data_IF_806272827391
#
_entry.id   IF_806272827391
#
_cell.length_a   1.000
_cell.length_b   1.000
_cell.length_c   1.000
_cell.angle_alpha   90.00
_cell.angle_beta   90.00
_cell.angle_gamma   90.00
#
_symmetry.space_group_name_H-M   'P 1'
#
loop_
_entity.id
_entity.type
_entity.pdbx_description
1 polymer ?
#
# COMPACT_ATOMS: atom_id res chain seq x y z
N UNK A 1 5.45 32.93 -26.92
CA UNK A 1 4.33 32.23 -26.91
C UNK A 1 3.48 32.21 -28.22
N UNK A 2 3.03 30.61 -28.11
CA UNK A 2 2.51 30.04 -29.56
C UNK A 2 1.02 30.81 -29.49
N UNK A 3 1.01 31.50 -30.09
CA UNK A 3 -0.98 32.00 -30.70
C UNK A 3 -1.82 30.65 -30.86
N UNK A 4 -2.87 31.03 -30.76
CA UNK A 4 -4.01 29.47 -31.33
C UNK A 4 -3.97 29.96 -33.12
N UNK A 5 -3.42 31.27 -33.32
CA UNK A 5 -3.50 31.36 -35.12
C UNK A 5 -1.98 30.52 -35.48
N UNK A 6 -1.28 30.25 -34.71
CA UNK A 6 0.21 29.37 -35.41
C UNK A 6 0.16 27.77 -35.03
N UNK A 7 -0.94 27.62 -34.25
CA UNK A 7 -1.52 26.43 -34.61
C UNK A 7 -2.27 25.69 -35.41
N UNK A 8 -3.35 26.38 -35.82
CA UNK A 8 -4.13 26.50 -36.67
C UNK A 8 -3.24 26.42 -38.31
N UNK A 9 -2.04 26.49 -38.71
CA UNK A 9 -1.80 26.91 -39.77
C UNK A 9 -0.46 25.67 -39.62
N UNK A 10 -0.54 25.07 -38.96
CA UNK A 10 0.82 23.66 -38.83
C UNK A 10 -0.08 22.43 -39.53
N UNK A 11 0.88 21.98 -40.43
CA UNK A 11 0.13 20.94 -41.46
C UNK A 11 -0.27 19.97 -40.63
N UNK A 12 -1.20 19.46 -40.96
CA UNK A 12 -2.49 18.35 -39.77
C UNK A 12 -1.70 17.29 -39.77
N UNK A 13 -0.38 16.98 -40.53
CA UNK A 13 0.53 15.58 -40.17
C UNK A 13 1.55 16.18 -38.75
N UNK A 14 2.05 17.27 -38.76
CA UNK A 14 2.63 17.79 -37.94
C UNK A 14 1.44 18.17 -36.16
N UNK A 15 0.06 18.74 -36.43
CA UNK A 15 -0.56 18.15 -35.54
C UNK A 15 -1.15 17.28 -34.89
N UNK A 16 -0.54 16.32 -35.68
CA UNK A 16 -1.39 14.89 -35.55
C UNK A 16 0.25 14.52 -34.70
N UNK A 17 1.30 14.93 -34.98
CA UNK A 17 2.32 14.25 -34.81
C UNK A 17 2.81 15.10 -33.09
N UNK A 18 2.15 15.97 -33.07
CA UNK A 18 2.42 17.24 -31.84
C UNK A 18 1.12 16.43 -31.40
N UNK A 19 -0.01 16.07 -31.20
CA UNK A 19 -0.94 15.74 -30.59
C UNK A 19 -0.69 14.06 -29.83
N UNK A 20 0.22 13.29 -30.54
CA UNK A 20 0.40 12.00 -30.77
C UNK A 20 1.55 12.11 -30.04
N UNK A 21 2.34 12.81 -29.90
CA UNK A 21 3.10 13.20 -29.04
C UNK A 21 3.26 13.54 -27.57
N UNK A 22 2.16 14.64 -27.79
CA UNK A 22 1.61 15.17 -26.40
C UNK A 22 0.86 13.71 -25.70
N UNK A 23 -0.02 13.14 -26.58
CA UNK A 23 -0.55 11.79 -26.02
C UNK A 23 0.31 10.29 -25.49
N UNK A 24 1.52 10.55 -26.45
CA UNK A 24 2.34 9.70 -25.98
C UNK A 24 4.26 9.94 -25.61
N UNK A 25 3.80 10.85 -24.99
CA UNK A 25 5.30 11.40 -24.01
C UNK A 25 5.13 10.43 -23.39
N UNK A 26 6.47 9.46 -22.79
CA UNK A 26 6.37 8.83 -21.58
C UNK A 26 6.84 9.48 -20.39
N UNK A 27 7.07 10.95 -20.25
CA UNK A 27 6.90 11.62 -19.04
C UNK A 27 5.02 12.02 -19.03
N UNK A 28 4.75 11.38 -17.38
CA UNK A 28 3.22 10.86 -17.49
C UNK A 28 2.54 12.00 -17.12
N UNK A 29 1.32 12.19 -17.86
CA UNK A 29 0.17 13.27 -17.56
C UNK A 29 0.41 14.58 -18.08
N UNK A 30 -0.51 14.90 -19.15
CA UNK A 30 -0.48 16.48 -19.74
C UNK A 30 -0.61 17.57 -18.21
N UNK A 31 -0.05 18.71 -18.02
CA UNK A 31 0.02 19.64 -17.48
C UNK A 31 1.00 20.09 -16.63
N UNK A 32 2.26 20.01 -16.29
CA UNK A 32 3.32 20.35 -15.39
C UNK A 32 3.60 21.91 -15.68
N UNK A 33 2.41 22.57 -15.65
CA UNK A 33 3.04 23.72 -15.31
C UNK A 33 3.04 24.32 -13.79
N UNK A 34 4.15 24.33 -13.24
CA UNK A 34 5.06 25.27 -12.39
C UNK A 34 4.29 25.28 -10.72
N UNK A 35 3.98 24.79 -10.51
CA UNK A 35 3.97 24.56 -8.95
C UNK A 35 4.72 24.77 -8.04
N UNK A 36 5.58 25.17 -6.51
CA UNK A 36 7.02 24.67 -5.82
C UNK A 36 6.80 23.92 -6.10
N UNK A 37 8.23 23.12 -6.34
CA UNK A 37 8.75 21.66 -7.15
C UNK A 37 8.70 20.60 -6.46
N UNK A 38 7.88 20.15 -6.77
CA UNK A 38 7.16 18.86 -6.55
C UNK A 38 8.85 17.86 -6.85
N UNK A 39 8.51 16.72 -5.83
CA UNK A 39 9.86 15.75 -5.81
C UNK A 39 9.70 14.86 -7.15
N UNK A 40 10.39 15.06 -8.30
CA UNK A 40 10.37 13.74 -9.05
C UNK A 40 10.32 12.64 -8.60
N UNK A 41 9.58 11.77 -8.24
CA UNK A 41 9.54 10.34 -8.33
C UNK A 41 10.09 9.61 -9.66
N UNK A 42 10.96 8.43 -9.14
CA UNK A 42 11.57 7.14 -10.41
C UNK A 42 10.38 6.71 -10.53
N UNK A 43 9.25 6.15 -9.96
CA UNK A 43 8.31 6.15 -10.31
C UNK A 43 7.06 6.89 -11.03
N UNK A 44 6.87 6.20 -12.31
CA UNK A 44 6.19 7.20 -12.83
C UNK A 44 3.93 7.07 -12.62
N UNK A 45 3.34 8.00 -12.65
CA UNK A 45 2.03 8.10 -12.60
C UNK A 45 1.50 7.88 -14.04
N UNK A 46 1.24 6.37 -14.52
CA UNK A 46 0.67 6.92 -15.69
C UNK A 46 -0.92 6.75 -16.34
N UNK A 47 -1.68 6.64 -17.39
CA UNK A 47 -2.93 6.65 -17.63
C UNK A 47 -3.57 8.03 -17.54
N UNK A 48 -4.93 7.94 -16.49
CA UNK A 48 -5.97 9.28 -16.67
C UNK A 48 -6.93 9.33 -17.41
N UNK A 49 -7.61 7.66 -17.22
CA UNK A 49 -8.22 7.72 -17.95
C UNK A 49 -9.93 7.93 -16.81
N UNK A 50 -10.62 9.11 -17.98
CA UNK A 50 -12.22 9.78 -16.89
C UNK A 50 -11.28 10.43 -15.44
N UNK A 51 -10.19 11.10 -15.51
CA UNK A 51 -9.65 11.63 -14.91
C UNK A 51 -9.79 13.31 -15.40
N UNK A 52 -10.26 14.12 -14.37
CA UNK A 52 -10.05 15.79 -14.97
C UNK A 52 -8.77 16.11 -14.83
N UNK A 53 -7.94 17.32 -15.07
CA UNK A 53 -6.73 17.77 -14.19
C UNK A 53 -6.40 17.52 -12.98
N UNK A 54 -7.80 18.24 -12.12
CA UNK A 54 -7.91 18.56 -10.41
C UNK A 54 -7.44 16.70 -10.08
N UNK A 55 -7.96 16.04 -10.72
CA UNK A 55 -8.25 14.81 -9.94
C UNK A 55 -7.06 14.12 -10.58
N UNK A 56 -6.17 14.44 -11.53
CA UNK A 56 -4.72 14.06 -11.34
C UNK A 56 -3.72 14.95 -10.33
N UNK A 57 -4.00 15.58 -10.19
CA UNK A 57 -3.08 16.59 -9.13
C UNK A 57 -3.36 16.17 -7.84
N UNK A 58 -4.56 15.38 -7.65
CA UNK A 58 -4.95 15.62 -6.25
C UNK A 58 -4.52 13.42 -5.90
N UNK A 59 -4.37 13.05 -6.95
CA UNK A 59 -3.73 11.82 -7.52
C UNK A 59 -2.46 11.50 -6.79
N UNK A 60 -1.62 12.93 -7.67
CA UNK A 60 -0.27 13.23 -7.32
C UNK A 60 0.02 13.66 -5.85
N UNK A 61 -0.63 14.15 -5.46
CA UNK A 61 -0.25 14.52 -4.05
C UNK A 61 -0.36 13.95 -3.21
N UNK A 62 -1.33 13.05 -3.06
CA UNK A 62 -1.74 11.89 -2.54
C UNK A 62 -0.62 10.49 -2.34
N UNK A 63 -0.18 10.24 -3.83
CA UNK A 63 1.08 9.55 -3.79
C UNK A 63 2.28 10.40 -2.84
N UNK A 64 2.53 11.41 -3.01
CA UNK A 64 3.87 12.52 -2.82
C UNK A 64 3.50 11.96 -1.28
N UNK A 65 2.13 12.35 -0.43
CA UNK A 65 1.92 12.46 0.28
C UNK A 65 2.14 10.85 1.00
N UNK A 66 1.37 9.75 0.52
CA UNK A 66 2.00 8.46 0.68
C UNK A 66 3.00 7.94 0.81
N UNK A 67 4.45 8.42 0.15
CA UNK A 67 5.98 8.01 0.45
C UNK A 67 6.41 8.54 1.79
N UNK A 68 5.87 9.33 2.06
CA UNK A 68 6.56 9.96 3.65
C UNK A 68 5.74 9.29 4.45
N UNK A 69 4.42 8.81 4.14
CA UNK A 69 4.19 7.58 5.28
C UNK A 69 4.97 6.24 5.76
N UNK A 70 5.33 6.12 4.21
CA UNK A 70 5.92 4.96 4.41
C UNK A 70 7.84 5.21 4.67
N UNK A 71 7.89 6.24 4.20
CA UNK A 71 9.34 6.80 4.81
C UNK A 71 9.54 6.90 6.73
N UNK A 72 8.01 7.15 7.10
CA UNK A 72 8.11 7.34 8.67
C UNK A 72 7.67 5.83 8.83
N UNK A 73 7.64 4.95 8.39
CA UNK A 73 6.97 3.78 9.01
C UNK A 73 8.63 3.26 8.70
N UNK A 74 9.63 3.07 8.12
CA UNK A 74 10.77 2.57 7.71
C UNK A 74 12.25 3.79 8.50
N UNK A 75 13.00 2.00 9.17
CA UNK A 75 13.08 0.58 9.05
C UNK A 75 11.74 0.57 9.97
N UNK A 76 11.43 -0.51 10.43
CA UNK A 76 10.25 -1.15 10.90
C UNK A 76 10.69 -1.06 12.17
N UNK A 77 9.83 -0.96 13.80
CA UNK A 77 10.32 -1.05 14.84
C UNK A 77 9.13 -1.50 15.12
N UNK A 78 9.31 -3.54 15.31
CA UNK A 78 8.57 -4.52 15.77
C UNK A 78 8.15 -3.81 17.78
N UNK A 79 8.89 -3.29 18.51
CA UNK A 79 9.19 -3.13 19.44
C UNK A 79 7.85 -1.40 19.96
N UNK A 80 7.56 -1.08 18.65
CA UNK A 80 6.99 0.29 19.01
C UNK A 80 5.38 0.06 19.34
N UNK A 81 5.08 1.17 20.24
CA UNK A 81 3.17 0.36 20.17
C UNK A 81 2.52 0.76 18.97
N UNK A 82 2.23 0.50 18.31
CA UNK A 82 1.99 0.64 16.81
C UNK A 82 2.41 -0.75 16.45
N UNK A 83 3.20 -1.04 16.40
CA UNK A 83 3.91 -2.72 15.97
C UNK A 83 3.07 -3.38 16.46
N UNK A 84 2.67 -3.46 17.81
CA UNK A 84 2.43 -4.15 18.86
C UNK A 84 0.69 -4.46 18.36
N UNK A 85 -0.17 -2.93 18.51
CA UNK A 85 -1.71 -3.25 18.29
C UNK A 85 -1.84 -4.07 17.08
N UNK A 86 -1.12 -3.39 15.86
CA UNK A 86 -1.04 -4.16 14.71
C UNK A 86 -0.64 -5.20 13.99
N UNK A 87 0.22 -5.87 14.72
CA UNK A 87 1.21 -6.95 14.31
C UNK A 87 1.40 -7.91 15.11
N UNK A 88 1.15 -7.94 16.48
CA UNK A 88 1.76 -8.43 17.55
C UNK A 88 1.77 -10.04 17.39
N UNK A 89 0.48 -10.85 16.63
CA UNK A 89 0.56 -12.18 16.62
C UNK A 89 1.86 -12.50 15.81
N UNK A 90 1.46 -11.66 14.49
CA UNK A 90 2.27 -12.08 13.35
C UNK A 90 3.76 -11.82 13.83
N UNK A 91 4.48 -10.89 14.64
CA UNK A 91 5.79 -10.59 15.63
C UNK A 91 5.73 -12.18 15.87
N UNK A 92 5.22 -11.97 17.04
CA UNK A 92 5.17 -13.66 17.56
C UNK A 92 5.61 -15.06 16.78
N UNK A 93 4.91 -15.53 15.65
CA UNK A 93 4.88 -15.81 14.57
C UNK A 93 6.02 -15.66 13.82
N UNK A 94 6.89 -14.74 14.05
CA UNK A 94 8.16 -14.83 13.23
C UNK A 94 8.00 -14.06 11.23
N UNK A 95 6.75 -13.53 11.48
CA UNK A 95 6.62 -12.43 10.37
C UNK A 95 7.65 -11.54 10.26
N UNK A 96 7.54 -11.15 10.86
CA UNK A 96 8.92 -9.29 11.22
C UNK A 96 9.48 -9.19 9.69
N UNK A 97 10.10 -10.27 9.74
CA UNK A 97 10.82 -9.93 8.58
C UNK A 97 9.67 -9.62 6.98
N UNK A 98 9.01 -10.21 6.63
CA UNK A 98 7.72 -10.11 5.45
C UNK A 98 7.16 -8.87 5.82
N UNK A 99 7.03 -8.35 7.42
CA UNK A 99 6.41 -6.96 7.62
C UNK A 99 7.23 -5.87 7.11
N UNK A 100 8.66 -6.05 7.50
CA UNK A 100 9.89 -5.09 7.09
C UNK A 100 10.26 -5.09 5.75
N UNK A 101 9.74 -5.94 4.92
CA UNK A 101 10.59 -6.10 3.26
C UNK A 101 9.02 -5.60 2.74
N UNK A 102 7.89 -5.66 3.41
CA UNK A 102 6.43 -5.14 2.68
C UNK A 102 6.54 -4.26 2.72
N UNK A 103 7.24 -2.96 3.67
CA UNK A 103 7.39 -2.06 4.39
C UNK A 103 8.57 -0.96 3.16
N UNK A 104 9.04 -1.48 3.71
CA UNK A 104 10.45 -1.59 2.53
C UNK A 104 10.21 -1.50 1.20
N UNK A 105 9.44 -2.37 0.56
CA UNK A 105 9.09 -2.27 -0.79
C UNK A 105 8.57 -1.24 -1.24
N UNK A 106 6.67 -0.72 -0.24
CA UNK A 106 6.26 0.44 -0.21
C UNK A 106 7.24 1.77 -0.25
N UNK A 107 7.63 1.78 0.61
CA UNK A 107 8.98 2.78 0.72
C UNK A 107 9.50 3.64 -0.66
N UNK A 108 9.71 2.37 -1.19
CA UNK A 108 10.76 2.30 -2.51
C UNK A 108 9.74 3.37 -3.18
N UNK A 109 8.29 3.61 -3.21
CA UNK A 109 8.24 4.18 -3.86
C UNK A 109 8.30 5.90 -3.85
N UNK A 110 9.02 6.13 -2.96
CA UNK A 110 9.88 7.46 -2.61
C UNK A 110 11.32 7.93 -3.39
N UNK A 111 11.71 6.81 -3.76
CA UNK A 111 13.14 6.93 -4.39
C UNK A 111 12.87 8.01 -5.68
N UNK A 112 13.79 8.99 -5.79
CA UNK A 112 13.67 9.66 -6.62
C UNK A 112 14.57 9.82 -8.05
N UNK A 113 13.83 10.60 -9.23
CA UNK A 113 14.53 10.31 -9.91
C UNK A 113 16.27 10.64 -10.26
N UNK A 114 16.98 9.46 -10.79
CA UNK A 114 18.11 9.32 -10.32
C UNK A 114 19.12 9.10 -9.43
N UNK A 115 17.84 8.99 -8.38
CA UNK A 115 18.06 8.34 -6.84
C UNK A 115 18.50 7.08 -6.93
N UNK A 116 19.32 7.21 -5.16
CA UNK A 116 19.81 5.39 -5.17
C UNK A 116 18.41 4.35 -4.79
N UNK A 117 18.80 3.84 -5.53
CA UNK A 117 17.28 2.87 -4.37
C UNK A 117 16.97 1.27 -5.57
N UNK A 118 16.14 0.33 -4.78
CA UNK A 118 14.99 -0.21 -6.22
C UNK A 118 14.44 0.99 -5.86
N UNK A 119 13.96 0.58 -7.99
CA UNK A 119 13.28 1.28 -8.38
C UNK A 119 11.74 0.98 -8.67
N UNK A 120 10.78 0.85 -8.07
CA UNK A 120 8.90 0.34 -8.34
C UNK A 120 8.34 0.24 -9.57
N UNK A 121 7.22 -0.51 -9.98
CA UNK A 121 6.82 -0.53 -11.30
C UNK A 121 5.82 1.13 -11.14
N UNK A 122 5.76 1.59 -12.61
CA UNK A 122 5.15 2.45 -12.74
C UNK A 122 3.24 1.93 -12.56
N UNK A 123 2.62 3.07 -12.19
CA UNK A 123 1.29 2.55 -11.65
C UNK A 123 0.67 3.53 -13.20
N UNK A 124 -0.63 2.63 -12.98
CA UNK A 124 -1.50 3.04 -14.17
C UNK A 124 -2.75 3.44 -13.37
N UNK A 125 -2.85 4.75 -13.33
CA UNK A 125 -4.38 5.25 -12.50
C UNK A 125 -5.64 5.79 -13.45
N UNK A 126 -6.64 5.24 -13.10
CA UNK A 126 -8.17 5.97 -13.45
C UNK A 126 -9.44 5.88 -12.93
N UNK A 127 -9.63 7.06 -13.56
CA UNK A 127 -11.19 7.67 -12.91
C UNK A 127 -12.55 7.11 -13.13
N UNK A 128 -12.81 6.48 -14.71
CA UNK A 128 -13.34 5.75 -15.52
C UNK A 128 -14.57 4.83 -14.61
N UNK A 129 -14.29 4.20 -13.45
CA UNK A 129 -15.10 2.78 -13.04
C UNK A 129 -15.27 1.96 -13.93
N UNK A 130 -14.34 1.36 -14.53
CA UNK A 130 -14.72 0.01 -15.22
C UNK A 130 -15.60 -0.79 -15.36
N UNK A 131 -14.67 -1.34 -13.78
CA UNK A 131 -15.69 -2.69 -12.51
C UNK A 131 -16.93 -1.93 -12.50
N UNK A 132 -17.72 -0.43 -12.20
CA UNK A 132 -18.82 -0.48 -11.66
C UNK A 132 -18.89 -0.76 -10.23
N UNK A 133 -17.74 -0.31 -9.52
CA UNK A 133 -17.71 -0.74 -7.76
C UNK A 133 -17.71 0.44 -6.85
N UNK A 134 -17.70 1.93 -7.95
CA UNK A 134 -17.56 3.46 -7.04
C UNK A 134 -18.82 2.65 -6.19
N UNK A 135 -20.01 3.12 -7.07
CA UNK A 135 -21.03 3.45 -6.23
C UNK A 135 -21.17 1.91 -5.82
N UNK A 136 -20.62 0.72 -5.25
CA UNK A 136 -21.44 -0.50 -4.54
C UNK A 136 -21.10 -0.28 -3.60
N UNK A 137 -21.21 0.56 -2.57
CA UNK A 137 -21.37 0.93 -1.09
C UNK A 137 -22.58 0.44 -0.44
N UNK A 138 -22.74 0.70 0.88
CA UNK A 138 -24.09 0.97 1.52
C UNK A 138 -23.80 2.15 2.43
N UNK A 139 -25.25 2.66 3.12
CA UNK A 139 -25.13 3.99 3.59
C UNK A 139 -24.51 4.31 4.92
N UNK A 140 -23.69 2.69 5.69
CA UNK A 140 -22.80 3.38 6.39
C UNK A 140 -21.72 3.23 6.24
N UNK A 141 -20.90 2.95 5.79
CA UNK A 141 -19.36 2.80 5.24
C UNK A 141 -19.49 3.55 4.22
N UNK A 142 -20.31 4.19 3.02
CA UNK A 142 -19.76 4.59 2.02
C UNK A 142 -19.41 4.11 0.83
N UNK A 143 -19.47 4.61 -0.42
CA UNK A 143 -18.59 4.15 -0.99
C UNK A 143 -17.61 3.63 -1.46
N UNK A 144 -16.63 3.14 -2.48
CA UNK A 144 -15.70 2.72 -2.68
C UNK A 144 -14.87 4.29 -3.01
N UNK A 145 -13.68 4.55 -1.80
CA UNK A 145 -12.85 5.44 -2.91
C UNK A 145 -11.72 5.42 -3.07
N UNK A 146 -11.30 4.10 -3.70
CA UNK A 146 -10.56 3.85 -4.49
C UNK A 146 -10.87 1.75 -4.61
N UNK A 147 -10.07 1.22 -5.74
CA UNK A 147 -10.03 -0.26 -5.66
C UNK A 147 -8.76 -0.57 -6.65
N UNK A 148 -7.98 -1.34 -6.62
CA UNK A 148 -7.26 -2.16 -7.92
C UNK A 148 -7.51 -3.49 -8.27
N UNK A 149 -6.99 -3.30 -10.16
CA UNK A 149 -7.48 -4.00 -10.76
C UNK A 149 -6.73 -5.14 -10.61
N UNK A 150 -7.01 -6.46 -10.12
CA UNK A 150 -5.64 -6.91 -9.81
C UNK A 150 -4.94 -7.12 -8.60
N UNK A 151 -3.83 -7.60 -8.59
CA UNK A 151 -2.26 -7.39 -7.95
C UNK A 151 -1.41 -6.80 -8.56
N UNK A 152 -1.61 -6.01 -9.59
CA UNK A 152 -0.73 -5.15 -10.72
C UNK A 152 -1.62 -3.70 -10.25
N UNK A 153 -0.07 -3.08 -10.76
CA UNK A 153 0.05 -1.64 -10.43
C UNK A 153 -0.96 -0.60 -10.77
N UNK A 154 -2.31 -1.12 -10.73
CA UNK A 154 -3.30 -0.32 -11.79
C UNK A 154 -4.80 -0.16 -10.48
N UNK A 155 -4.44 1.22 -10.56
CA UNK A 155 -5.76 1.34 -9.68
C UNK A 155 -6.23 2.60 -10.26
N UNK A 156 -7.86 2.59 -9.31
CA UNK A 156 -9.44 3.36 -9.76
C UNK A 156 -9.35 3.86 -8.76
N UNK A 157 -9.18 5.23 -8.59
CA UNK A 157 -10.16 6.12 -8.27
C UNK A 157 -10.93 6.68 -8.34
N UNK A 158 -11.96 6.82 -7.52
CA UNK A 158 -13.29 7.04 -7.53
C UNK A 158 -13.84 8.19 -6.61
N UNK A 159 -14.91 8.53 -6.85
CA UNK A 159 -15.25 9.92 -6.45
C UNK A 159 -15.23 10.39 -4.80
N UNK A 160 -15.18 9.30 -4.71
CA UNK A 160 -15.47 9.46 -2.44
C UNK A 160 -13.59 9.76 -2.08
N UNK A 161 -12.51 8.99 -3.36
CA UNK A 161 -11.33 10.06 -3.14
C UNK A 161 -10.80 11.27 -3.06
N UNK A 162 -11.54 11.89 -4.22
CA UNK A 162 -11.33 13.39 -4.05
C UNK A 162 -11.92 13.97 -3.00
N UNK A 163 -12.74 13.65 -1.95
CA UNK A 163 -13.27 14.18 -0.83
C UNK A 163 -12.30 14.21 0.18
N UNK A 164 -11.61 13.25 0.16
CA UNK A 164 -10.90 13.01 1.28
C UNK A 164 -9.71 14.40 1.81
N UNK A 165 -9.34 14.61 2.55
CA UNK A 165 -8.50 15.50 2.80
C UNK A 165 -7.10 14.92 2.64
N UNK A 166 -5.90 16.21 2.29
CA UNK A 166 -4.79 15.86 2.55
C UNK A 166 -4.20 15.50 3.91
N UNK A 167 -2.87 14.75 3.67
CA UNK A 167 -2.45 14.36 5.24
C UNK A 167 -1.96 15.65 6.10
N UNK A 168 -1.46 16.15 5.39
CA UNK A 168 -0.83 17.66 6.40
C UNK A 168 -2.05 18.14 6.43
N UNK A 169 -3.15 18.79 6.32
CA UNK A 169 -4.07 19.28 5.98
C UNK A 169 -5.00 18.84 7.03
N UNK A 170 -5.47 17.23 7.16
CA UNK A 170 -5.83 16.23 8.09
C UNK A 170 -5.43 16.52 9.62
N UNK A 171 -3.57 16.16 9.43
CA UNK A 171 -3.11 15.86 10.79
C UNK A 171 -3.14 16.74 11.34
N UNK A 172 -2.66 17.98 10.99
CA UNK A 172 -3.17 19.77 11.85
C UNK A 172 -4.68 19.89 12.08
N UNK A 173 -5.08 19.71 11.25
CA UNK A 173 -6.71 19.95 12.08
C UNK A 173 -7.36 18.97 13.18
N UNK A 174 -6.57 17.54 13.04
CA UNK A 174 -7.67 16.83 14.06
C UNK A 174 -6.15 16.84 15.68
N UNK A 175 -5.33 17.03 15.32
CA UNK A 175 -4.28 17.03 16.14
C UNK A 175 -4.67 18.17 17.04
N UNK A 176 -4.89 19.55 17.06
CA UNK A 176 -5.80 20.85 17.61
C UNK A 176 -6.93 20.22 18.57
N UNK A 177 -7.74 19.22 17.69
CA UNK A 177 -8.89 18.63 18.70
C UNK A 177 -9.07 17.24 19.57
N UNK A 178 -9.08 17.79 21.25
CA UNK A 178 -9.08 17.28 21.93
C UNK A 178 -9.80 15.73 22.27
N UNK A 179 -11.06 16.06 21.41
CA UNK A 179 -11.74 15.12 21.06
C UNK A 179 -11.64 13.86 20.20
N UNK A 180 -11.11 14.11 19.31
CA UNK A 180 -10.56 13.57 17.96
C UNK A 180 -8.98 13.16 18.13
N UNK A 181 -8.39 13.79 19.09
CA UNK A 181 -6.66 13.80 18.70
C UNK A 181 -6.21 12.46 18.61
N UNK A 182 -7.33 11.50 19.73
CA UNK A 182 -6.99 9.89 20.18
C UNK A 182 -6.99 9.18 19.20
N UNK A 183 -8.13 9.55 18.36
CA UNK A 183 -8.49 8.12 16.97
C UNK A 183 -7.72 8.07 15.87
N UNK A 184 -7.62 7.49 15.65
CA UNK A 184 -6.57 7.04 14.56
C UNK A 184 -6.96 7.14 13.52
N UNK A 185 -8.34 6.84 13.01
CA UNK A 185 -9.25 7.03 12.10
C UNK A 185 -9.96 8.42 11.48
N UNK A 186 -9.57 9.11 12.90
CA UNK A 186 -10.05 10.98 12.50
C UNK A 186 -8.96 11.30 11.28
N UNK A 187 -7.52 10.74 11.48
CA UNK A 187 -6.53 11.31 10.78
C UNK A 187 -6.54 10.61 9.35
N UNK A 188 -7.59 9.10 8.78
CA UNK A 188 -7.28 8.56 7.74
C UNK A 188 -7.68 9.45 6.38
N UNK A 189 -6.92 10.08 5.27
CA UNK A 189 -6.72 11.01 4.48
C UNK A 189 -6.29 9.98 3.15
N UNK A 190 -6.27 10.81 2.42
CA UNK A 190 -5.84 10.54 0.86
C UNK A 190 -4.21 9.64 1.03
N UNK A 191 -3.53 9.66 1.65
CA UNK A 191 -2.13 9.40 1.52
C UNK A 191 -2.19 7.95 2.14
N UNK A 192 -3.47 7.73 3.19
CA UNK A 192 -3.84 6.74 3.96
C UNK A 192 -4.19 5.31 2.97
N UNK A 193 -5.06 5.86 2.30
CA UNK A 193 -5.73 5.04 1.33
C UNK A 193 -4.96 4.79 -0.07
N UNK A 194 -3.84 5.42 -0.36
CA UNK A 194 -2.88 5.41 -1.39
C UNK A 194 -2.07 4.09 -0.70
N UNK A 195 -1.63 4.53 0.65
CA UNK A 195 -0.47 3.33 0.94
C UNK A 195 -1.43 2.21 1.16
N UNK A 196 -2.91 2.14 1.33
CA UNK A 196 -4.04 0.74 1.26
C UNK A 196 -3.50 -0.06 -0.14
N UNK A 197 -3.80 0.95 -0.67
CA UNK A 197 -3.76 0.17 -2.64
C UNK A 197 -2.52 -0.04 -2.81
N UNK A 198 -1.88 0.31 -2.55
CA UNK A 198 -0.05 -0.31 -3.06
C UNK A 198 0.27 -1.55 -2.89
N UNK A 199 -0.19 -1.96 -1.15
CA UNK A 199 -0.16 -3.05 -0.63
C UNK A 199 -0.50 -4.03 -1.36
N UNK A 200 -1.37 -4.01 -2.11
CA UNK A 200 -2.49 -4.88 -2.95
C UNK A 200 -1.24 -5.09 -4.33
N UNK A 201 -0.79 -4.99 -4.61
CA UNK A 201 0.69 -4.44 -5.82
C UNK A 201 1.61 -6.31 -5.39
N UNK A 202 1.25 -7.12 -5.69
CA UNK A 202 2.42 -8.14 -6.13
C UNK A 202 3.66 -8.25 -5.59
N UNK A 203 4.18 -7.16 -5.97
CA UNK A 203 5.58 -6.78 -6.38
C UNK A 203 5.69 -5.98 -4.45
N UNK A 204 4.90 -5.91 -3.66
CA UNK A 204 4.70 -4.31 -2.71
C UNK A 204 4.46 -5.37 -1.55
N UNK A 205 3.31 -5.93 -1.64
CA UNK A 205 2.65 -6.68 -0.30
C UNK A 205 2.30 -8.34 -0.97
N UNK A 206 3.94 -9.05 0.14
CA UNK A 206 3.50 -10.17 0.23
C UNK A 206 2.87 -10.59 1.33
N UNK A 207 1.77 -11.71 1.12
CA UNK A 207 0.93 -12.37 2.43
C UNK A 207 1.13 -13.76 2.00
N UNK A 208 1.22 -14.53 3.40
CA UNK A 208 0.92 -16.26 3.69
C UNK A 208 -0.46 -16.14 2.88
N UNK A 209 -0.55 -17.49 1.57
CA UNK A 209 -1.73 -18.44 1.51
C UNK A 209 -1.80 -19.48 1.67
N UNK A 210 -2.66 -19.96 2.56
CA UNK A 210 -3.40 -21.18 2.71
C UNK A 210 -4.15 -22.22 2.34
N UNK A 211 -4.15 -23.37 1.62
CA UNK A 211 -4.62 -23.53 0.66
C UNK A 211 -5.31 -24.85 1.00
N UNK A 212 -6.18 -25.52 0.74
CA UNK A 212 -6.51 -26.68 0.85
C UNK A 212 -6.55 -27.66 -0.29
N UNK A 213 -5.68 -28.55 -0.81
CA UNK A 213 -5.23 -29.62 -0.84
C UNK A 213 -5.33 -30.87 -0.84
N UNK A 214 -6.07 -31.74 -1.93
CA UNK A 214 -6.41 -32.97 -2.07
C UNK A 214 -5.64 -33.80 -1.20
N UNK A 215 -5.29 -34.37 0.14
CA UNK A 215 -4.47 -35.26 0.63
C UNK A 215 -4.50 -36.34 0.01
N UNK A 216 -2.81 -36.81 0.16
CA UNK A 216 -2.57 -38.34 -0.82
C UNK A 216 -3.18 -39.35 -0.28
N UNK A 217 -3.29 -40.40 -1.38
CA UNK A 217 -4.03 -41.69 -0.69
C UNK A 217 -4.06 -42.79 0.45
N UNK A 218 -3.01 -42.02 1.39
CA UNK A 218 -2.36 -42.62 2.20
C UNK A 218 -2.15 -41.49 3.46
N UNK A 219 -3.02 -40.42 3.55
CA UNK A 219 -3.34 -39.62 4.17
C UNK A 219 -4.46 -39.91 5.39
N UNK A 220 -4.12 -39.26 6.93
CA UNK A 220 -5.44 -39.68 7.69
C UNK A 220 -6.48 -38.66 7.45
N UNK A 221 -6.22 -37.83 6.84
CA UNK A 221 -7.15 -36.45 6.66
C UNK A 221 -7.66 -36.73 4.87
N UNK A 222 -8.74 -36.13 4.56
CA UNK A 222 -9.26 -35.75 3.12
C UNK A 222 -8.31 -34.80 2.38
N UNK A 223 -8.06 -33.63 3.08
CA UNK A 223 -7.60 -32.49 2.59
C UNK A 223 -6.43 -32.32 3.75
N UNK A 224 -5.28 -31.50 2.94
CA UNK A 224 -4.25 -31.15 3.62
C UNK A 224 -4.37 -29.61 3.36
N UNK A 225 -3.92 -28.71 4.28
CA UNK A 225 -3.14 -27.53 4.02
C UNK A 225 -1.77 -26.71 3.76
N UNK A 226 -2.03 -26.37 2.74
CA UNK A 226 -0.28 -26.23 1.91
C UNK A 226 -0.19 -24.57 2.41
N UNK A 227 0.72 -24.32 2.93
CA UNK A 227 1.03 -22.52 3.30
C UNK A 227 2.20 -22.27 1.91
N UNK A 228 1.72 -21.38 1.26
CA UNK A 228 2.59 -21.03 0.12
C UNK A 228 2.82 -19.14 0.55
N UNK A 229 3.30 -18.07 -0.35
CA UNK A 229 3.75 -16.84 -0.66
C UNK A 229 2.86 -16.43 -1.40
N UNK A 230 1.78 -15.49 -1.44
CA UNK A 230 1.03 -14.81 -2.69
C UNK A 230 0.84 -13.43 -2.66
N UNK A 231 -0.03 -12.49 -3.52
CA UNK A 231 -0.27 -11.35 -2.79
C UNK A 231 -0.98 -11.03 -2.07
N UNK A 232 -0.80 -9.72 -1.13
CA UNK A 232 -1.83 -9.46 -0.77
C UNK A 232 -3.22 -9.14 -1.03
N UNK A 233 -4.36 -10.00 -0.98
CA UNK A 233 -5.28 -9.93 -1.37
C UNK A 233 -6.17 -10.19 -0.06
N UNK A 234 -6.48 -8.51 0.61
CA UNK A 234 -7.12 -8.46 1.47
C UNK A 234 -8.72 -8.45 1.79
N UNK A 235 -9.49 -9.59 1.53
CA UNK A 235 -11.01 -9.36 1.61
C UNK A 235 -11.15 -9.07 2.72
N UNK A 236 -12.38 -9.05 3.07
CA UNK A 236 -13.52 -9.21 4.45
C UNK A 236 -13.14 -10.25 5.30
N UNK A 237 -12.19 -11.52 4.73
CA UNK A 237 -11.63 -12.41 5.62
C UNK A 237 -9.79 -12.06 5.44
N UNK A 238 -9.62 -11.92 6.28
CA UNK A 238 -7.97 -11.72 6.30
C UNK A 238 -7.21 -12.95 5.78
N UNK A 239 -6.85 -12.88 4.84
CA UNK A 239 -5.86 -14.00 3.81
C UNK A 239 -6.48 -15.22 3.49
N UNK A 240 -7.79 -16.01 3.66
CA UNK A 240 -9.09 -16.95 3.62
C UNK A 240 -9.65 -16.28 2.68
N UNK A 241 -9.80 -16.30 1.01
CA UNK A 241 -11.11 -16.76 0.48
C UNK A 241 -11.45 -18.41 0.89
N UNK A 242 -12.58 -18.57 1.41
CA UNK A 242 -13.49 -19.52 1.62
C UNK A 242 -13.35 -20.28 0.06
N UNK A 243 -12.33 -20.82 -0.53
CA UNK A 243 -11.67 -21.77 -1.35
C UNK A 243 -12.36 -22.98 -0.69
N UNK A 244 -12.97 -23.28 0.00
CA UNK A 244 -13.69 -24.90 0.72
C UNK A 244 -15.55 -24.34 0.31
N UNK A 245 -15.91 -25.49 -0.09
CA UNK A 245 -17.48 -25.44 -0.46
C UNK A 245 -18.24 -25.16 0.53
N UNK A 246 -18.93 -25.06 0.75
CA UNK A 246 -19.95 -23.92 1.40
C UNK A 246 -20.49 -25.26 2.04
N UNK A 247 -19.93 -25.34 3.55
CA UNK A 247 -20.70 -26.50 4.14
C UNK A 247 -21.65 -25.85 5.05
N UNK A 248 -22.52 -26.12 5.76
CA UNK A 248 -23.24 -25.65 6.51
C UNK A 248 -23.00 -25.24 8.55
N UNK A 249 -21.62 -25.56 8.52
CA UNK A 249 -20.85 -25.32 9.28
C UNK A 249 -20.08 -23.98 9.89
N UNK A 250 -19.88 -23.54 8.70
CA UNK A 250 -18.97 -22.19 8.47
C UNK A 250 -19.35 -21.12 9.58
N UNK A 251 -18.93 -21.23 10.60
CA UNK A 251 -18.99 -20.01 11.20
C UNK A 251 -18.48 -19.33 11.50
N UNK A 252 -18.41 -18.00 10.88
CA UNK A 252 -18.30 -17.00 11.18
C UNK A 252 -16.74 -16.37 11.07
N UNK A 253 -16.20 -16.59 9.60
CA UNK A 253 -15.13 -15.52 9.60
C UNK A 253 -15.33 -14.09 9.64
N UNK A 254 -15.08 -13.82 10.53
CA UNK A 254 -15.11 -12.30 11.33
C UNK A 254 -14.95 -11.59 10.22
N UNK A 255 -15.49 -10.22 9.87
CA UNK A 255 -15.18 -9.29 8.77
C UNK A 255 -14.35 -8.03 9.40
N UNK A 256 -13.33 -8.43 9.45
CA UNK A 256 -12.27 -7.91 9.99
C UNK A 256 -10.64 -7.34 8.73
N UNK A 257 -11.32 -6.56 7.59
CA UNK A 257 -10.02 -6.07 6.91
C UNK A 257 -9.89 -4.53 7.30
N UNK A 258 -10.55 -3.43 8.03
CA UNK A 258 -10.36 -2.54 7.52
C UNK A 258 -11.26 -1.18 8.63
N UNK A 259 -10.60 -0.02 9.13
CA UNK A 259 -10.52 0.92 10.08
C UNK A 259 -9.90 0.32 11.20
N UNK A 260 -8.83 1.29 11.64
CA UNK A 260 -8.26 1.10 13.00
C UNK A 260 -8.55 0.00 14.28
N UNK A 261 -9.96 -0.06 14.41
CA UNK A 261 -10.20 -0.61 15.69
C UNK A 261 -10.32 -2.50 14.91
N UNK A 262 -10.93 -2.42 13.94
CA UNK A 262 -11.06 -4.02 13.20
C UNK A 262 -9.32 -4.26 12.74
N UNK A 263 -9.02 -3.33 12.52
CA UNK A 263 -7.46 -3.51 11.99
C UNK A 263 -6.31 -4.18 13.44
N UNK A 264 -6.79 -3.56 14.49
CA UNK A 264 -6.27 -3.99 15.84
C UNK A 264 -6.80 -4.88 16.53
N UNK A 265 -8.30 -5.32 16.17
CA UNK A 265 -8.92 -6.50 16.52
C UNK A 265 -7.85 -7.65 16.15
N UNK A 266 -7.95 -7.75 14.95
CA UNK A 266 -7.48 -8.54 13.67
C UNK A 266 -5.75 -9.23 14.49
N UNK A 267 -5.46 -8.30 15.20
CA UNK A 267 -3.94 -8.21 15.80
C UNK A 267 -4.23 -8.96 16.87
N UNK A 268 -5.40 -9.48 17.83
CA UNK A 268 -5.17 -9.49 19.56
C UNK A 268 -6.39 -10.90 19.48
N UNK A 269 -7.06 -10.73 17.93
CA UNK A 269 -8.27 -12.26 18.68
C UNK A 269 -7.71 -13.48 18.18
N UNK A 270 -7.93 -14.11 19.06
CA UNK A 270 -7.25 -15.72 19.19
C UNK A 270 -7.73 -16.99 18.05
N UNK A 271 -9.25 -16.00 17.54
CA UNK A 271 -9.44 -17.12 16.70
C UNK A 271 -9.12 -17.03 14.81
N UNK A 272 -8.24 -14.98 15.00
CA UNK A 272 -7.52 -15.30 14.03
C UNK A 272 -6.37 -15.64 13.93
N UNK A 273 -5.65 -16.45 12.32
CA UNK A 273 -4.19 -17.00 12.11
C UNK A 273 -3.33 -16.15 12.61
N UNK A 274 -1.88 -16.37 12.61
CA UNK A 274 -1.16 -15.37 13.18
C UNK A 274 -0.82 -14.57 12.10
N UNK A 275 -0.83 -14.47 10.75
CA UNK A 275 -0.46 -14.23 9.51
C UNK A 275 -1.45 -13.29 9.52
N UNK A 276 -2.79 -13.03 9.61
CA UNK A 276 -3.89 -12.38 8.99
C UNK A 276 -3.21 -10.81 9.49
N UNK A 277 -3.38 -10.48 10.32
CA UNK A 277 -2.34 -8.99 10.37
C UNK A 277 -1.63 -8.63 9.31
N UNK A 278 -0.37 -9.93 9.43
CA UNK A 278 0.23 -9.58 8.60
C UNK A 278 -0.51 -9.38 6.68
N UNK A 279 -1.43 -10.06 6.26
CA UNK A 279 -1.54 -10.50 5.24
C UNK A 279 -3.26 -9.30 5.18
N UNK A 280 -3.07 -8.38 5.98
CA UNK A 280 -4.12 -7.21 6.29
C UNK A 280 -3.68 -5.77 5.61
N UNK A 281 -3.50 -5.09 4.19
CA UNK A 281 -2.95 -4.09 3.70
C UNK A 281 -3.57 -2.67 4.76
N UNK A 282 -4.64 -2.82 5.27
CA UNK A 282 -5.04 -1.77 6.20
C UNK A 282 -4.34 -1.87 7.27
N UNK A 283 -3.46 -2.08 7.77
CA UNK A 283 -2.51 -2.69 9.17
C UNK A 283 -1.36 -2.07 8.20
N UNK A 284 -1.21 -2.04 7.51
CA UNK A 284 0.08 -1.31 7.00
C UNK A 284 0.35 0.11 6.55
N UNK A 285 -0.72 0.29 6.42
CA UNK A 285 -1.29 1.67 5.93
C UNK A 285 -1.52 2.86 7.36
N UNK A 286 -1.99 1.81 8.31
CA UNK A 286 -2.93 2.27 9.47
C UNK A 286 -1.05 2.99 10.73
N UNK A 287 -0.41 1.41 10.20
CA UNK A 287 0.53 1.29 10.88
C UNK A 287 2.04 3.12 10.54
N UNK A 288 2.17 2.92 9.40
CA UNK A 288 2.27 3.66 8.75
C UNK A 288 2.12 5.18 8.92
N UNK A 289 0.88 5.24 9.00
CA UNK A 289 0.05 6.64 9.57
C UNK A 289 0.53 7.00 10.96
N UNK A 290 0.29 5.96 12.08
CA UNK A 290 0.38 6.07 13.17
C UNK A 290 2.06 6.50 13.53
N UNK A 291 2.63 5.73 12.94
CA UNK A 291 4.66 6.24 13.05
C UNK A 291 4.45 7.78 12.00
N UNK A 292 4.41 8.21 11.35
CA UNK A 292 3.74 9.82 10.74
C UNK A 292 3.58 10.33 11.83
N UNK A 293 2.69 10.36 12.70
CA UNK A 293 1.27 11.14 13.58
C UNK A 293 3.00 10.89 14.65
N UNK A 294 3.44 9.82 15.22
CA UNK A 294 4.17 10.04 16.15
C UNK A 294 5.51 10.95 16.11
N UNK A 295 5.89 11.30 14.61
CA UNK A 295 7.38 11.08 14.17
C UNK A 295 7.06 12.75 14.03
N UNK A 296 5.66 13.21 13.30
CA UNK A 296 5.46 14.75 13.68
C UNK A 296 5.01 15.53 14.91
N UNK A 297 4.45 15.24 15.22
CA UNK A 297 3.39 15.12 16.52
C UNK A 297 3.77 14.93 17.59
N UNK A 298 4.80 14.01 18.00
CA UNK A 298 5.22 13.39 19.15
C UNK A 298 4.23 12.62 19.92
N UNK A 299 2.62 12.24 19.21
CA UNK A 299 1.80 11.02 20.15
C UNK A 299 1.45 10.34 18.97
N UNK A 300 1.13 9.33 19.73
CA UNK A 300 0.81 7.85 18.82
C UNK A 300 -0.87 7.87 19.56
N UNK A 301 -2.14 8.23 18.07
CA UNK A 301 -3.74 8.17 18.50
C UNK A 301 -3.77 6.94 18.87
N UNK A 302 -4.08 6.72 19.90
CA UNK A 302 -4.24 5.16 20.63
C UNK A 302 -5.34 4.85 21.21
N UNK A 303 -6.25 5.81 20.84
CA UNK A 303 -7.92 5.00 21.92
C UNK A 303 -7.82 3.64 21.72
N UNK A 304 -7.57 3.46 23.19
CA UNK A 304 -7.47 2.03 23.43
C UNK A 304 -7.84 0.78 22.45
N UNK A 305 -7.77 -0.18 22.09
CA UNK A 305 -8.43 -1.14 22.32
C UNK A 305 -9.15 -1.39 23.59
N UNK A 306 -10.47 -1.55 24.11
CA UNK A 306 -10.89 -1.32 24.68
C UNK A 306 -10.24 -2.83 25.78
N UNK A 307 -9.76 -3.14 27.05
CA UNK A 307 -9.50 -4.16 27.22
C UNK A 307 -10.70 -5.08 27.96
N UNK A 308 -11.11 -6.45 26.60
CA UNK A 308 -12.05 -6.85 26.83
C UNK A 308 -11.55 -8.28 28.07
N UNK A 309 -12.79 -8.40 28.85
CA UNK A 309 -12.08 -9.30 29.86
C UNK A 309 -12.61 -10.81 29.03
N UNK A 310 -12.57 -10.67 27.86
CA UNK A 310 -12.45 -12.58 27.35
C UNK A 310 -12.59 -12.07 25.87
N UNK A 311 -12.34 -12.97 24.81
CA UNK A 311 -12.92 -13.21 23.70
C UNK A 311 -13.88 -13.00 23.05
N UNK A 312 -15.25 -13.82 24.27
CA UNK A 312 -16.22 -13.84 23.80
C UNK A 312 -16.97 -12.51 23.76
N UNK A 313 -16.38 -11.46 24.72
CA UNK A 313 -16.85 -9.79 24.91
C UNK A 313 -17.29 -8.97 23.41
N UNK A 314 -15.89 -9.82 22.64
CA UNK A 314 -15.45 -8.96 21.42
C UNK A 314 -16.41 -9.49 20.35
N UNK A 315 -16.56 -10.78 20.48
CA UNK A 315 -17.27 -11.68 19.61
C UNK A 315 -19.54 -10.78 19.47
N UNK A 316 -19.22 -10.73 20.59
CA UNK A 316 -20.41 -10.63 20.91
C UNK A 316 -20.79 -8.86 20.74
N UNK A 317 -19.87 -8.27 20.64
CA UNK A 317 -20.19 -6.82 20.73
C UNK A 317 -20.23 -6.24 19.51
N UNK A 318 -21.26 -5.69 18.53
CA UNK A 318 -21.85 -5.37 17.26
C UNK A 318 -21.21 -4.35 17.02
N UNK A 319 -21.01 -2.97 18.17
CA UNK A 319 -20.15 -1.86 17.68
C UNK A 319 -18.77 -2.09 17.57
N UNK A 320 -18.31 -3.22 17.62
CA UNK A 320 -16.82 -3.17 17.29
C UNK A 320 -16.25 -4.48 16.31
N UNK A 321 -17.02 -5.20 16.15
CA UNK A 321 -17.68 -5.75 14.63
C UNK A 321 -18.01 -4.89 14.15
N UNK A 322 -18.86 -3.65 14.02
CA UNK A 322 -19.25 -3.02 12.99
C UNK A 322 -18.50 -2.01 12.45
N UNK A 323 -17.10 -1.63 13.70
CA UNK A 323 -15.95 -0.88 13.15
C UNK A 323 -16.19 0.49 13.59
N UNK A 324 -14.88 1.36 12.97
CA UNK A 324 -15.58 2.95 13.58
C UNK A 324 -16.30 3.34 12.03
N UNK A 325 -17.28 4.15 12.35
CA UNK A 325 -18.13 5.05 11.36
C UNK A 325 -17.25 5.99 10.28
N UNK A 326 -16.40 5.88 9.08
CA UNK A 326 -15.78 6.43 8.27
C UNK A 326 -16.42 5.94 6.73
N UNK A 327 -16.80 6.74 6.42
CA UNK A 327 -17.83 6.81 4.88
C UNK A 327 -16.71 6.95 3.67
N UNK A 328 -15.83 6.17 3.97
CA UNK A 328 -15.04 6.27 2.63
C UNK A 328 -14.06 4.75 3.09
N UNK A 329 -14.42 3.98 3.44
CA UNK A 329 -14.15 2.52 3.08
C UNK A 329 -15.13 1.87 3.65
N UNK A 330 -15.26 1.63 2.14
CA UNK A 330 -16.79 0.42 1.86
C UNK A 330 -16.10 -0.74 2.44
N UNK A 331 -16.49 -1.35 3.76
CA UNK A 331 -15.57 -2.27 4.57
C UNK A 331 -16.08 -3.83 4.30
N UNK A 332 -17.05 -3.90 3.25
CA UNK A 332 -18.17 -5.51 2.95
C UNK A 332 -16.97 -5.91 1.49
N UNK A 333 -16.48 -4.82 0.98
CA UNK A 333 -15.94 -5.21 -0.02
C UNK A 333 -14.04 -5.49 0.01
N UNK A 334 -14.35 -6.34 -1.47
CA UNK A 334 -12.63 -6.74 -1.64
C UNK A 334 -12.09 -5.20 -2.47
N UNK A 335 -10.69 -4.73 -2.08
CA UNK A 335 -10.09 -3.64 -2.30
C UNK A 335 -9.48 -3.81 -4.20
N UNK A 336 -9.24 -5.48 -4.03
CA UNK A 336 -8.94 -6.55 -5.69
C UNK A 336 -9.87 -7.06 -6.61
N UNK A 337 -9.99 -6.47 -7.25
CA UNK A 337 -10.90 -7.14 -8.39
C UNK A 337 -10.42 -7.71 -9.58
N UNK A 338 -10.95 -8.69 -10.11
CA UNK A 338 -10.21 -9.91 -11.09
C UNK A 338 -10.27 -8.89 -11.84
N UNK A 339 -9.09 -8.87 -13.22
CA UNK A 339 -9.05 -7.94 -14.19
C UNK A 339 -10.06 -8.84 -15.54
N UNK A 340 -10.83 -7.94 -16.00
CA UNK A 340 -11.65 -8.28 -17.19
C UNK A 340 -11.40 -9.25 -18.18
N UNK A 341 -11.37 -10.15 -18.36
CA UNK A 341 -10.70 -10.88 -20.06
C UNK A 341 -10.82 -9.83 -21.18
N UNK A 342 -9.53 -10.02 -21.51
CA UNK A 342 -9.06 -9.06 -22.83
C UNK A 342 -8.91 -7.28 -22.30
N UNK A 343 -8.71 -7.03 -21.03
CA UNK A 343 -7.75 -5.73 -20.45
C UNK A 343 -6.39 -6.14 -20.82
N UNK A 344 -5.94 -5.19 -21.21
CA UNK A 344 -4.18 -4.59 -21.39
C UNK A 344 -3.74 -4.62 -19.95
N UNK A 345 -2.52 -5.24 -19.87
CA UNK A 345 -1.56 -5.19 -19.08
C UNK A 345 -0.80 -4.15 -18.95
N UNK A 346 -0.99 -2.79 -18.16
CA UNK A 346 -0.23 -1.46 -18.39
C UNK A 346 0.02 -0.87 -16.73
N UNK A 347 1.64 -0.66 -17.15
CA UNK A 347 2.14 -0.48 -15.53
C UNK A 347 3.85 -1.58 -15.84
N UNK A 348 3.75 -1.82 -17.07
CA UNK A 348 5.64 -2.27 -17.23
C UNK A 348 6.42 -1.29 -16.54
N UNK A 349 7.37 -1.37 -16.39
CA UNK A 349 8.59 -0.25 -16.01
C UNK A 349 8.83 0.25 -16.88
N UNK A 350 8.44 1.84 -16.95
CA UNK A 350 8.98 2.47 -18.39
C UNK A 350 10.34 2.02 -18.64
N UNK A 351 11.22 2.02 -19.66
CA UNK A 351 12.63 1.65 -19.45
C UNK A 351 13.92 2.57 -19.57
N UNK A 352 13.26 3.86 -18.51
CA UNK A 352 13.88 5.00 -18.09
C UNK A 352 13.43 5.81 -16.64
N UNK A 353 13.99 5.58 -15.87
CA UNK A 353 13.97 5.88 -14.46
C UNK A 353 15.35 5.31 -13.50
N UNK A 354 15.56 3.82 -13.73
CA UNK A 354 16.42 3.10 -12.73
C UNK A 354 17.57 2.13 -13.83
N UNK A 355 18.32 2.12 -14.65
CA UNK A 355 19.39 1.43 -15.21
C UNK A 355 20.53 2.36 -14.67
N UNK A 356 20.58 2.21 -13.49
CA UNK A 356 22.12 2.31 -12.18
C UNK A 356 22.72 1.35 -13.11
N UNK A 357 23.73 1.89 -13.84
CA UNK A 357 24.63 0.92 -14.46
C UNK A 357 25.14 -0.05 -13.62
N UNK A 358 24.92 -1.45 -13.67
CA UNK A 358 25.38 -2.26 -12.74
C UNK A 358 26.69 -2.54 -12.74
N UNK A 359 27.23 -2.07 -11.63
CA UNK A 359 28.88 -1.57 -11.72
C UNK A 359 29.58 -3.20 -11.79
N UNK A 360 29.44 -3.31 -13.18
CA UNK A 360 30.38 -4.79 -13.69
C UNK A 360 31.50 -5.30 -12.72
N UNK A 361 32.00 -6.05 -12.38
CA UNK A 361 32.28 -6.84 -11.65
C UNK A 361 33.76 -5.81 -12.01
N UNK A 362 34.26 -5.56 -11.32
CA UNK A 362 36.14 -5.12 -11.26
C UNK A 362 36.75 -6.65 -11.26
N UNK A 363 37.19 -7.26 -12.81
CA UNK A 363 38.03 -7.93 -12.87
C UNK A 363 39.11 -7.58 -11.91
N UNK A 364 39.69 -8.63 -10.73
CA UNK A 364 41.04 -8.49 -9.83
C UNK A 364 42.06 -8.18 -10.33
N UNK A 365 42.67 -6.67 -10.45
CA UNK A 365 43.73 -6.31 -10.38
C UNK A 365 44.34 -6.65 -9.05
N UNK A 366 45.60 -8.06 -9.54
CA UNK A 366 46.28 -8.44 -8.09
C UNK A 366 47.14 -7.52 -8.01
N UNK A 367 47.40 -7.33 -7.54
CA UNK A 367 48.42 -6.10 -6.72
C UNK A 367 49.54 -7.20 -5.76
N UNK A 368 50.20 -7.42 -6.54
CA UNK A 368 51.56 -8.42 -5.74
C UNK A 368 52.17 -7.45 -4.76
N UNK A 369 51.55 -7.42 -3.58
CA UNK A 369 52.65 -6.46 -2.14
C UNK A 369 54.10 -7.10 -1.96
N UNK A 370 54.58 -7.29 -2.35
CA UNK A 370 55.87 -7.46 -1.90
C UNK A 370 56.19 -7.45 -0.44
N UNK A 371 56.94 -8.94 0.03
CA UNK A 371 57.19 -9.04 1.15
C UNK A 371 58.87 -8.01 1.75
N UNK A 372 58.13 -7.43 2.89
CA UNK A 372 59.04 -6.40 3.56
C UNK A 372 59.33 -6.79 5.16
N UNK A 373 60.08 -7.27 5.73
CA UNK A 373 59.89 -7.64 6.70
C UNK A 373 60.77 -6.82 7.69
N UNK A 374 60.35 -6.79 8.65
CA UNK A 374 60.64 -5.63 9.77
C UNK A 374 60.34 -5.96 11.16
N UNK A 375 61.28 -6.77 11.63
CA UNK A 375 61.32 -7.42 13.40
C UNK A 375 61.25 -5.94 14.27
N UNK A 376 60.76 -5.95 14.92
CA UNK A 376 60.84 -4.66 16.25
C UNK A 376 60.54 -5.62 17.55
N UNK A 377 61.00 -6.05 18.54
CA UNK A 377 60.82 -6.05 19.68
C UNK A 377 59.93 -5.84 20.63
N UNK A 378 59.24 -6.49 21.32
CA UNK A 378 58.38 -6.25 22.71
C UNK A 378 59.84 -5.56 23.94
N UNK A 379 58.99 -4.59 24.66
CA UNK A 379 59.62 -4.77 26.27
C UNK A 379 57.99 -5.44 26.92
N UNK A 380 58.45 -5.64 27.84
CA UNK A 380 57.26 -5.88 29.15
C UNK A 380 57.08 -4.33 29.62
N UNK A 381 56.14 -4.59 30.83
CA UNK A 381 55.54 -3.32 31.58
C UNK A 381 54.35 -3.79 32.04
#
# INVERSE_FOLDING_TARGET
MLTLHTLLRLPPILVAALVTRAYASPDGVIGDDKGAGRPTYATALTGGEGCDFSDIEDIRDGFSEMTSLFAAATPFDPTSQPAREFFSPSITANYTDMIATNLQRAANYGVLEGGIGAVNSDIHIRCDDPMKLCDKGNKREGDHAAYNIGNEPHIVFCRDYFRMDSLTGRINKKADNQMEKDRLMEYYNRASLWARMVMHFSSIGTAVVERPVPAPPNSTSEWLLVTSQGAMNTSVLAGVLNEQPETPTDFQTLKYAYGATRSKLLAILSTQMSYDAANNAENYALYALAQYIIKNKGFYPSVPIMDFPNEASVLTNENLQDGERVKYAYFDAADVVARPTGMELKGAPLPSAGSGKMFGAVPGMVIAVGIGASLVLLPFG
#
